data_IF_129753793293
#
_entry.id   IF_129753793293
#
_cell.length_a   1.000
_cell.length_b   1.000
_cell.length_c   1.000
_cell.angle_alpha   90.00
_cell.angle_beta   90.00
_cell.angle_gamma   90.00
#
_symmetry.space_group_name_H-M   'P 1'
#
loop_
_entity.id
_entity.type
_entity.pdbx_description
1 polymer ?
#
# COMPACT_ATOMS: atom_id res chain seq x y z
N UNK A 1 -11.94 -5.77 19.49
CA UNK A 1 -11.83 -4.02 18.81
C UNK A 1 -11.58 -4.41 17.53
N UNK A 2 -12.83 -4.52 16.18
CA UNK A 2 -12.13 -4.40 15.01
C UNK A 2 -11.87 -2.99 14.70
N UNK A 3 -10.51 -2.73 13.95
CA UNK A 3 -10.40 -1.44 13.04
C UNK A 3 -11.36 -1.24 12.53
N UNK A 4 -11.84 -0.25 12.82
CA UNK A 4 -12.85 0.81 11.95
C UNK A 4 -11.79 1.74 10.77
N UNK A 5 -11.08 1.25 9.87
CA UNK A 5 -10.46 1.90 8.94
C UNK A 5 -11.51 1.38 7.45
N UNK A 6 -11.76 2.11 6.93
CA UNK A 6 -11.91 3.08 6.00
C UNK A 6 -11.33 3.46 4.62
N UNK A 7 -11.18 2.78 3.61
CA UNK A 7 -10.80 3.18 2.10
C UNK A 7 -11.68 4.28 1.74
N UNK A 8 -11.35 5.63 0.72
CA UNK A 8 -12.01 6.60 0.64
C UNK A 8 -12.10 5.75 -1.04
N UNK A 9 -13.02 5.97 -1.11
CA UNK A 9 -13.81 5.19 -2.95
C UNK A 9 -12.93 6.37 -4.13
N UNK A 10 -12.78 7.58 -3.64
CA UNK A 10 -12.25 8.30 -4.90
C UNK A 10 -10.61 8.31 -5.37
N UNK A 11 -9.96 7.66 -3.85
CA UNK A 11 -8.33 7.53 -3.96
C UNK A 11 -8.74 5.81 -4.39
N UNK A 12 -9.10 5.31 -4.27
CA UNK A 12 -9.61 3.50 -4.66
C UNK A 12 -9.39 3.41 -6.42
N UNK A 13 -10.47 4.33 -6.78
CA UNK A 13 -10.93 4.53 -7.98
C UNK A 13 -9.32 5.01 -8.70
N UNK A 14 -8.64 6.21 -8.33
CA UNK A 14 -7.22 6.77 -8.67
C UNK A 14 -6.29 5.21 -8.54
N UNK A 15 -5.99 4.55 -7.74
CA UNK A 15 -5.69 3.89 -7.27
C UNK A 15 -5.62 2.46 -8.18
N UNK A 16 -6.69 2.47 -8.65
CA UNK A 16 -7.08 1.49 -9.32
C UNK A 16 -6.72 1.55 -11.05
N UNK A 17 -6.94 3.30 -11.36
CA UNK A 17 -6.61 3.72 -12.49
C UNK A 17 -5.05 3.98 -12.90
N UNK A 18 -3.81 3.96 -11.47
CA UNK A 18 -2.57 3.86 -11.46
C UNK A 18 -1.87 2.43 -11.58
N UNK A 19 -2.48 1.56 -10.47
CA UNK A 19 -1.98 0.30 -10.51
C UNK A 19 -2.72 -0.68 -10.61
N UNK A 20 -4.11 -0.92 -11.11
CA UNK A 20 -4.71 -1.85 -11.73
C UNK A 20 -4.93 -2.65 -10.74
N UNK A 21 -5.01 -2.23 -9.21
CA UNK A 21 -5.91 -3.23 -8.69
C UNK A 21 -6.51 -2.67 -7.32
N UNK A 22 -7.48 -2.95 -6.83
CA UNK A 22 -7.91 -2.24 -5.52
C UNK A 22 -7.08 -2.19 -4.27
N UNK A 23 -7.22 -1.33 -3.48
CA UNK A 23 -6.89 -1.44 -2.02
C UNK A 23 -6.98 -2.81 -1.58
N UNK A 24 -8.38 -2.97 -1.17
CA UNK A 24 -8.48 -4.40 -1.20
C UNK A 24 -8.15 -5.75 -1.03
N UNK A 25 -7.63 -5.60 -2.70
CA UNK A 25 -6.82 -7.00 -3.33
C UNK A 25 -5.51 -6.18 -2.97
N UNK A 26 -4.70 -5.44 -2.64
CA UNK A 26 -3.71 -5.00 -2.14
C UNK A 26 -2.91 -5.62 -1.16
N UNK A 27 -4.28 -4.89 0.03
CA UNK A 27 -3.45 -5.40 1.17
C UNK A 27 -3.38 -7.18 1.16
N UNK A 28 -3.37 -7.75 0.36
CA UNK A 28 -2.89 -8.94 0.21
C UNK A 28 -1.53 -9.24 0.02
N UNK A 29 -0.61 -8.53 -0.60
CA UNK A 29 0.66 -8.18 -0.68
C UNK A 29 0.96 -8.86 0.45
N UNK A 30 0.53 -7.73 1.74
CA UNK A 30 1.37 -7.52 2.98
C UNK A 30 1.23 -9.25 3.89
N UNK A 31 0.00 -9.78 3.54
CA UNK A 31 -0.24 -11.28 4.14
C UNK A 31 0.73 -12.33 3.21
N UNK A 32 1.27 -12.34 1.82
CA UNK A 32 1.59 -13.24 1.19
C UNK A 32 3.02 -13.84 1.73
N UNK A 33 3.21 -14.86 2.03
CA UNK A 33 4.36 -15.68 2.50
C UNK A 33 5.59 -15.52 1.94
N UNK A 34 5.37 -15.06 0.34
CA UNK A 34 6.83 -15.06 -0.59
C UNK A 34 6.97 -13.58 -0.72
N UNK A 35 5.78 -12.75 -0.16
CA UNK A 35 6.40 -11.65 -0.56
C UNK A 35 8.22 -11.32 -0.06
N UNK A 36 8.53 -10.34 -1.07
CA UNK A 36 9.75 -9.70 -1.78
C UNK A 36 10.06 -8.33 -0.73
N UNK A 37 10.77 -8.37 -0.10
CA UNK A 37 10.83 -7.05 0.64
C UNK A 37 12.52 -6.21 0.10
N UNK A 38 12.56 -5.52 -0.02
CA UNK A 38 13.16 -4.81 -1.07
C UNK A 38 13.51 -3.11 -0.44
N UNK A 39 15.21 -2.81 0.26
CA UNK A 39 15.28 -1.60 0.42
C UNK A 39 15.49 -0.76 -1.12
N UNK A 40 14.56 0.41 -0.86
CA UNK A 40 14.60 1.53 -1.53
C UNK A 40 15.51 2.13 -1.29
N UNK A 41 16.85 2.17 -1.87
CA UNK A 41 18.32 3.14 -1.90
C UNK A 41 18.23 4.30 -2.84
N UNK A 42 16.69 4.65 -2.94
CA UNK A 42 16.85 5.46 -3.99
C UNK A 42 16.30 6.73 -2.76
N UNK A 43 15.92 6.58 -1.46
CA UNK A 43 15.27 7.64 -0.81
C UNK A 43 15.99 7.35 0.26
N UNK A 44 16.99 8.05 -0.12
CA UNK A 44 17.88 8.61 1.12
C UNK A 44 18.27 9.60 1.58
N UNK A 45 17.14 10.66 1.46
CA UNK A 45 17.54 11.91 2.57
C UNK A 45 16.78 12.11 4.03
N UNK A 46 17.44 11.94 4.84
CA UNK A 46 17.02 12.06 5.88
C UNK A 46 15.78 12.69 6.48
N UNK A 47 14.35 12.11 6.78
CA UNK A 47 13.47 12.71 7.32
C UNK A 47 13.96 13.02 9.22
N UNK A 48 14.73 14.66 8.74
CA UNK A 48 15.14 14.99 10.13
C UNK A 48 13.68 14.77 11.35
N UNK A 49 13.70 14.10 12.35
CA UNK A 49 13.00 13.70 13.01
C UNK A 49 13.10 14.93 14.20
#
# INVERSE_FOLDING_TARGET
MRPNFEWDDVKNEQNKEKHGVSFLDAQYAFADPNRVIIEDLGHGAKEDL
#
